data_IF_504711321894
#
_entry.id   IF_504711321894
#
_cell.length_a   1.000
_cell.length_b   1.000
_cell.length_c   1.000
_cell.angle_alpha   90.00
_cell.angle_beta   90.00
_cell.angle_gamma   90.00
#
_symmetry.space_group_name_H-M   'P 1'
#
loop_
_entity.id
_entity.type
_entity.pdbx_description
1 polymer ?
#
# COMPACT_ATOMS: atom_id res chain seq x y z
N UNK A 1 4.89 -0.69 -2.08
CA UNK A 1 4.32 -0.22 -2.77
C UNK A 1 2.80 -0.97 -2.98
N UNK A 2 1.23 -0.37 -2.82
CA UNK A 2 0.64 -0.43 -3.07
C UNK A 2 0.01 1.03 -3.97
N UNK A 3 -1.63 0.74 -4.11
CA UNK A 3 -2.15 1.55 -4.85
C UNK A 3 -3.39 2.01 -4.64
N UNK A 4 -3.67 3.56 -4.32
CA UNK A 4 -4.74 4.06 -3.94
C UNK A 4 -5.49 5.09 -4.47
N UNK A 5 -6.72 5.18 -4.31
CA UNK A 5 -7.31 5.98 -4.10
C UNK A 5 -7.37 7.13 -2.80
N UNK A 6 -6.92 8.49 -2.85
CA UNK A 6 -7.19 9.19 -1.30
C UNK A 6 -7.85 10.18 -1.71
N UNK A 7 -9.48 9.69 -0.87
CA UNK A 7 -10.42 10.34 -0.82
C UNK A 7 -10.59 11.43 0.49
N UNK A 8 -11.16 12.61 0.15
CA UNK A 8 -11.77 13.52 1.36
C UNK A 8 -13.17 13.82 1.05
N UNK A 9 -14.13 14.14 1.79
CA UNK A 9 -15.61 15.01 1.44
C UNK A 9 -15.99 15.24 0.54
N UNK A 10 -14.74 15.86 -0.79
CA UNK A 10 -14.65 16.51 -1.91
C UNK A 10 -13.91 16.07 -2.67
N UNK A 11 -13.70 14.98 -3.10
CA UNK A 11 -13.01 14.36 -4.12
C UNK A 11 -11.68 13.64 -3.60
N UNK A 12 -10.86 13.64 -4.77
CA UNK A 12 -10.24 12.54 -4.59
C UNK A 12 -8.64 13.25 -4.35
N UNK A 13 -7.22 12.75 -4.64
CA UNK A 13 -6.05 13.57 -3.78
C UNK A 13 -5.53 13.59 -5.51
N UNK A 14 -5.11 14.95 -6.26
CA UNK A 14 -4.44 14.36 -7.75
C UNK A 14 -3.93 15.24 -7.87
N UNK A 15 -2.43 15.12 -8.81
CA UNK A 15 -1.52 15.70 -8.97
C UNK A 15 -1.45 15.65 -10.13
N UNK A 16 -1.31 17.02 -11.07
CA UNK A 16 -1.00 17.53 -12.35
C UNK A 16 -0.03 17.15 -12.99
N UNK A 17 0.34 16.91 -14.40
CA UNK A 17 1.55 17.20 -14.98
C UNK A 17 2.44 18.32 -14.63
N UNK A 18 2.44 19.18 -14.03
CA UNK A 18 2.90 20.70 -14.03
C UNK A 18 3.36 20.59 -12.24
N UNK A 19 2.87 19.51 -11.56
CA UNK A 19 3.35 19.07 -10.10
C UNK A 19 2.00 19.91 -9.18
N UNK A 20 1.26 20.56 -10.03
CA UNK A 20 0.22 21.10 -9.27
C UNK A 20 -0.77 19.95 -8.22
N UNK A 21 -0.71 20.36 -7.09
CA UNK A 21 -1.71 19.56 -6.14
C UNK A 21 -2.91 19.93 -5.55
N UNK A 22 -4.03 19.05 -6.02
CA UNK A 22 -5.44 19.76 -6.11
C UNK A 22 -5.88 18.69 -5.95
N UNK A 23 -8.19 18.71 -5.64
CA UNK A 23 -8.84 17.70 -5.54
C UNK A 23 -9.07 17.43 -6.95
N UNK A 24 -9.52 16.23 -7.73
CA UNK A 24 -10.38 16.20 -8.17
C UNK A 24 -11.75 15.07 -8.29
N UNK A 25 -12.78 15.27 -8.99
CA UNK A 25 -13.82 14.30 -9.01
C UNK A 25 -13.78 13.14 -9.56
N UNK A 26 -12.49 13.01 -10.48
CA UNK A 26 -12.10 11.81 -11.21
C UNK A 26 -11.81 11.08 -10.84
N UNK A 27 -11.25 9.71 -11.12
CA UNK A 27 -10.90 8.25 -10.64
C UNK A 27 -10.10 7.76 -11.87
N UNK A 28 -9.30 8.41 -12.44
CA UNK A 28 -8.63 8.02 -13.35
C UNK A 28 -7.15 7.58 -13.27
N UNK A 29 -5.98 7.76 -13.74
CA UNK A 29 -4.96 7.28 -13.77
C UNK A 29 -4.09 8.32 -13.07
N UNK A 30 -4.31 9.21 -13.24
CA UNK A 30 -3.57 10.36 -12.27
C UNK A 30 -3.74 10.81 -10.86
N UNK A 31 -4.99 10.81 -10.69
CA UNK A 31 -5.52 10.48 -9.18
C UNK A 31 -5.37 9.16 -8.48
N UNK A 32 -4.19 8.38 -8.95
CA UNK A 32 -3.62 7.02 -8.35
C UNK A 32 -2.39 7.21 -7.86
N UNK A 33 -2.64 7.03 -6.74
CA UNK A 33 -0.94 7.24 -5.52
C UNK A 33 -0.47 6.03 -5.02
N UNK A 34 0.96 5.96 -5.57
CA UNK A 34 1.65 4.56 -4.91
C UNK A 34 1.61 4.81 -3.46
N UNK A 35 1.50 3.79 -2.62
CA UNK A 35 1.69 4.46 -0.89
C UNK A 35 2.83 2.86 -0.67
N UNK A 36 3.84 4.14 -0.44
CA UNK A 36 5.28 3.36 -0.75
C UNK A 36 5.28 3.21 1.34
N UNK A 37 4.87 2.02 1.63
CA UNK A 37 5.15 2.03 3.18
C UNK A 37 6.98 1.88 3.89
N UNK A 38 7.20 2.67 4.68
CA UNK A 38 8.58 2.64 5.24
C UNK A 38 8.70 1.93 6.00
N UNK A 39 10.02 2.29 6.64
CA UNK A 39 10.07 1.84 8.60
C UNK A 39 9.46 3.00 9.31
N UNK A 40 9.45 2.70 11.01
CA UNK A 40 8.67 2.83 12.06
C UNK A 40 7.61 3.67 11.79
N UNK A 41 6.34 3.13 10.97
CA UNK A 41 5.15 3.75 10.65
C UNK A 41 4.91 4.79 9.47
N UNK A 42 5.98 5.16 8.93
CA UNK A 42 6.17 6.15 7.97
C UNK A 42 5.80 5.57 6.43
N UNK A 43 5.23 6.50 5.70
CA UNK A 43 4.97 5.62 4.38
C UNK A 43 5.06 7.64 3.50
N UNK A 44 5.71 7.32 2.11
CA UNK A 44 5.73 8.05 0.98
C UNK A 44 4.25 7.82 0.17
N UNK A 45 3.93 8.79 -0.52
CA UNK A 45 2.57 8.82 -1.49
C UNK A 45 3.53 9.49 -2.72
N UNK A 46 3.93 8.25 -3.27
CA UNK A 46 4.14 8.61 -4.98
C UNK A 46 3.11 9.17 -6.12
N UNK A 47 2.78 9.99 -6.67
CA UNK A 47 2.17 10.39 -7.71
C UNK A 47 2.39 9.06 -8.96
N UNK A 48 0.76 9.16 -9.53
CA UNK A 48 1.35 8.67 -11.21
C UNK A 48 2.58 9.46 -12.01
N UNK A 49 2.93 10.82 -11.49
CA UNK A 49 4.17 11.50 -12.81
C UNK A 49 5.25 10.99 -11.65
N UNK A 50 5.20 10.08 -10.66
CA UNK A 50 6.64 9.56 -10.37
C UNK A 50 7.68 10.41 -9.34
N UNK A 51 6.99 11.73 -8.92
CA UNK A 51 7.04 12.11 -7.86
C UNK A 51 6.77 12.39 -6.61
N UNK A 52 7.05 12.34 -5.45
CA UNK A 52 6.60 12.14 -3.91
C UNK A 52 6.04 13.44 -3.51
N UNK A 53 4.54 13.27 -2.80
CA UNK A 53 4.09 14.77 -2.00
C UNK A 53 5.00 14.75 -0.69
N UNK A 54 5.16 16.29 -0.74
CA UNK A 54 6.12 16.88 0.37
C UNK A 54 5.41 18.08 0.78
N UNK A 55 5.50 17.87 2.34
CA UNK A 55 5.34 19.35 3.03
C UNK A 55 6.93 20.05 2.88
N UNK A 56 6.07 21.26 2.63
CA UNK A 56 6.99 21.93 2.16
C UNK A 56 6.62 23.26 3.14
N UNK A 57 7.05 23.42 4.74
CA UNK A 57 6.94 24.26 5.50
C UNK A 57 5.03 24.59 5.45
N UNK A 58 3.95 24.01 5.21
CA UNK A 58 2.98 24.00 5.40
C UNK A 58 1.88 23.92 3.87
N UNK A 59 2.89 23.93 2.89
CA UNK A 59 2.67 24.17 1.51
C UNK A 59 3.03 22.55 0.75
N UNK A 60 1.90 21.80 0.51
CA UNK A 60 1.98 20.62 -0.08
C UNK A 60 2.36 20.96 -1.30
N UNK A 61 3.65 20.03 -1.95
CA UNK A 61 4.06 19.74 -3.24
C UNK A 61 4.48 18.88 -4.04
N UNK A 62 5.11 18.75 -4.33
CA UNK A 62 6.24 17.53 -5.34
C UNK A 62 7.69 17.55 -5.72
N UNK A 63 8.30 16.67 -5.10
CA UNK A 63 9.74 16.30 -5.21
C UNK A 63 10.05 14.90 -5.95
N UNK A 64 11.05 14.81 -6.19
CA UNK A 64 11.62 13.31 -7.40
C UNK A 64 12.00 13.36 -5.92
N UNK A 65 13.00 13.72 -5.01
CA UNK A 65 13.59 12.64 -3.51
C UNK A 65 12.61 12.09 -2.78
N UNK A 66 13.03 11.06 -2.07
CA UNK A 66 12.01 10.40 -0.88
C UNK A 66 13.55 10.95 0.33
N UNK A 67 13.46 12.18 0.96
CA UNK A 67 13.85 12.81 2.29
C UNK A 67 13.01 12.87 3.21
N UNK A 68 13.26 13.68 4.45
CA UNK A 68 12.10 13.79 5.54
C UNK A 68 11.46 14.01 5.06
N UNK A 69 10.93 15.53 4.21
CA UNK A 69 9.49 15.97 3.86
C UNK A 69 8.57 14.99 3.03
N UNK A 70 9.48 14.31 2.42
CA UNK A 70 8.19 13.55 1.59
C UNK A 70 8.03 12.34 2.26
N UNK A 71 8.71 12.12 3.76
CA UNK A 71 8.10 11.31 4.84
C UNK A 71 6.78 11.21 5.52
N UNK A 72 5.88 10.52 5.62
CA UNK A 72 4.27 11.45 6.01
C UNK A 72 4.22 9.96 7.30
N UNK A 73 3.88 10.16 8.64
CA UNK A 73 3.43 9.12 9.61
C UNK A 73 2.16 8.74 8.87
N UNK A 74 1.73 7.38 9.16
CA UNK A 74 0.50 6.76 8.37
C UNK A 74 -0.46 6.71 9.86
N UNK A 75 -1.15 7.08 9.97
CA UNK A 75 -2.03 7.06 11.43
C UNK A 75 -3.70 6.40 10.83
N UNK A 76 -3.21 4.73 11.06
CA UNK A 76 -4.53 4.20 10.94
C UNK A 76 -5.73 4.75 11.79
N UNK A 77 -6.88 4.97 11.11
CA UNK A 77 -8.11 5.58 11.87
C UNK A 77 -9.37 4.50 11.97
N UNK A 78 -8.86 3.46 11.80
CA UNK A 78 -9.67 2.23 11.26
C UNK A 78 -10.95 2.80 9.85
N UNK A 79 -11.82 2.03 9.84
CA UNK A 79 -12.98 1.59 8.79
C UNK A 79 -12.31 2.03 7.25
N UNK A 80 -11.22 1.71 7.08
CA UNK A 80 -10.79 2.34 5.64
C UNK A 80 -10.27 3.65 5.65
N UNK A 81 -10.24 4.40 7.12
CA UNK A 81 -9.91 5.85 7.26
C UNK A 81 -8.17 5.68 7.40
N UNK A 82 -7.30 7.11 7.21
CA UNK A 82 -6.24 7.26 7.56
C UNK A 82 -5.97 8.37 7.17
N UNK A 83 -4.88 9.11 8.30
CA UNK A 83 -4.68 10.34 8.40
C UNK A 83 -2.52 10.16 8.11
N UNK A 84 -2.53 11.52 7.68
CA UNK A 84 -0.79 11.60 6.84
C UNK A 84 -0.19 12.42 7.94
N UNK A 85 0.50 12.30 8.78
CA UNK A 85 1.29 13.29 9.53
C UNK A 85 2.56 14.04 9.05
N UNK A 86 2.90 15.25 8.86
CA UNK A 86 4.39 15.46 8.13
C UNK A 86 5.23 15.43 9.38
N UNK A 87 6.65 15.59 9.32
CA UNK A 87 7.59 15.77 10.24
C UNK A 87 7.49 16.99 10.93
N UNK A 88 6.47 18.02 10.37
CA UNK A 88 6.20 18.73 11.52
C UNK A 88 5.09 19.02 12.90
N UNK A 89 4.40 17.79 12.50
CA UNK A 89 2.95 17.41 13.02
C UNK A 89 2.38 18.35 12.70
N UNK A 90 1.74 18.40 11.85
CA UNK A 90 0.88 18.49 10.82
C UNK A 90 0.16 17.67 10.04
N UNK A 91 -0.89 17.36 9.96
CA UNK A 91 -1.92 16.73 9.02
C UNK A 91 -1.76 16.52 7.32
N UNK A 92 -1.92 16.52 6.38
CA UNK A 92 -2.32 16.41 5.14
C UNK A 92 -4.02 16.94 5.29
N UNK A 93 -4.56 17.35 4.27
CA UNK A 93 -5.63 17.97 4.25
C UNK A 93 -5.90 18.53 2.87
N UNK A 94 -7.16 17.96 2.69
CA UNK A 94 -7.69 18.12 1.33
C UNK A 94 -9.45 18.93 1.47
N UNK A 95 -9.16 20.09 1.88
CA UNK A 95 -10.54 21.00 2.05
C UNK A 95 -10.63 22.18 0.91
N UNK A 96 -11.89 21.76 0.36
CA UNK A 96 -12.07 23.16 -0.49
C UNK A 96 -10.82 23.22 -1.63
N UNK A 97 -10.67 21.78 -1.95
CA UNK A 97 -9.79 22.01 -3.19
C UNK A 97 -8.37 22.18 -2.97
N UNK A 98 -8.15 22.63 -2.28
CA UNK A 98 -7.12 22.97 -1.42
C UNK A 98 -5.91 21.43 -0.48
N UNK A 99 -5.11 21.54 -1.34
CA UNK A 99 -4.07 20.33 -0.63
C UNK A 99 -3.41 21.70 0.43
N UNK A 100 -3.33 21.16 1.86
CA UNK A 100 -2.53 21.70 2.41
C UNK A 100 -2.17 20.88 3.55
N UNK A 101 -1.48 21.64 4.41
CA UNK A 101 -1.27 20.56 6.11
C UNK A 101 -2.00 21.67 7.19
N UNK A 102 -2.54 20.78 7.96
CA UNK A 102 -3.37 21.79 9.41
C UNK A 102 -2.89 20.77 10.75
N UNK A 103 -3.23 21.65 11.58
CA UNK A 103 -3.01 20.74 13.10
C UNK A 103 -3.66 20.10 13.40
N UNK A 104 -4.84 19.88 12.91
CA UNK A 104 -5.91 18.73 13.00
C UNK A 104 -5.94 17.84 12.52
N UNK A 105 -6.56 17.15 13.11
CA UNK A 105 -6.94 15.60 12.96
C UNK A 105 -8.52 14.90 12.47
N UNK A 106 -8.98 15.91 12.44
CA UNK A 106 -11.28 15.99 11.92
C UNK A 106 -10.99 15.42 10.35
N UNK A 107 -12.24 15.73 10.05
CA UNK A 107 -12.79 14.86 8.67
C UNK A 107 -12.02 15.31 7.68
N UNK A 108 -11.64 16.41 7.51
CA UNK A 108 -10.70 16.98 6.43
C UNK A 108 -9.18 16.21 6.27
N UNK A 109 -8.85 15.80 6.88
CA UNK A 109 -7.68 15.19 7.43
C UNK A 109 -7.35 14.09 7.39
N UNK A 110 -9.00 13.49 7.48
CA UNK A 110 -8.77 11.87 7.29
C UNK A 110 -9.21 11.41 5.94
N UNK A 111 -8.65 10.59 5.35
CA UNK A 111 -8.59 10.22 3.85
C UNK A 111 -9.76 8.62 4.08
N UNK A 112 -10.56 8.55 3.14
CA UNK A 112 -10.37 7.29 3.00
C UNK A 112 -9.58 6.84 2.22
N UNK A 113 -9.13 5.47 2.05
CA UNK A 113 -7.98 5.14 1.73
C UNK A 113 -8.37 3.43 0.68
N UNK A 114 -8.77 3.89 -0.83
CA UNK A 114 -9.31 2.69 -1.66
C UNK A 114 -8.16 1.95 -2.21
N UNK A 115 -8.09 1.38 -2.15
CA UNK A 115 -7.10 0.80 -2.69
C UNK A 115 -7.72 -0.28 -4.34
N UNK A 116 -6.27 0.00 -4.59
CA UNK A 116 -6.94 -0.73 -6.01
C UNK A 116 -6.10 -2.29 -5.53
N UNK A 117 -7.13 -2.93 -6.42
CA UNK A 117 -6.44 -4.83 -6.77
C UNK A 117 -5.47 -4.57 -7.37
N UNK A 118 -4.56 -5.67 -6.48
CA UNK A 118 -3.29 -5.51 -7.15
C UNK A 118 -2.71 -7.11 -7.32
N UNK A 119 -1.78 -7.49 -8.24
CA UNK A 119 -1.01 -8.90 -9.06
C UNK A 119 0.10 -8.64 -7.94
N UNK A 120 0.71 -9.73 -7.31
CA UNK A 120 2.15 -9.98 -6.60
C UNK A 120 2.71 -11.01 -7.64
N UNK A 121 3.55 -10.33 -8.36
CA UNK A 121 4.45 -11.16 -9.27
C UNK A 121 5.95 -11.60 -9.05
N UNK A 122 6.21 -12.54 -8.19
CA UNK A 122 7.38 -13.07 -7.74
C UNK A 122 9.02 -13.32 -8.77
N UNK A 123 9.43 -13.18 -8.34
CA UNK A 123 11.32 -13.58 -9.24
C UNK A 123 11.32 -14.49 -10.86
N UNK A 124 10.74 -15.63 -9.85
CA UNK A 124 10.09 -16.69 -11.30
C UNK A 124 9.18 -16.09 -12.24
N UNK A 125 8.79 -14.99 -12.22
CA UNK A 125 7.35 -14.63 -13.20
C UNK A 125 5.96 -15.13 -12.84
N UNK A 126 6.03 -15.83 -11.76
CA UNK A 126 4.62 -16.16 -11.18
C UNK A 126 3.89 -14.91 -10.39
N UNK A 127 2.47 -15.38 -10.45
CA UNK A 127 1.67 -14.00 -9.82
C UNK A 127 0.90 -15.19 -8.85
N UNK A 128 0.74 -14.23 -7.39
CA UNK A 128 0.48 -15.17 -6.41
C UNK A 128 -1.05 -15.48 -6.32
N UNK A 129 -1.92 -16.96 -6.23
CA UNK A 129 -2.99 -17.00 -6.20
C UNK A 129 -3.28 -17.25 -5.06
N UNK A 130 -4.45 -17.32 -5.05
CA UNK A 130 -5.43 -18.23 -3.93
C UNK A 130 -6.69 -18.92 -4.54
N UNK A 131 -6.74 -20.53 -4.23
CA UNK A 131 -8.04 -20.95 -4.61
C UNK A 131 -9.06 -20.88 -3.47
N UNK A 132 -10.21 -21.51 -3.95
CA UNK A 132 -11.22 -21.11 -2.56
C UNK A 132 -11.48 -22.16 -1.71
N UNK A 133 -10.77 -22.99 -1.74
CA UNK A 133 -9.72 -24.24 -0.46
C UNK A 133 -8.72 -23.05 0.24
N UNK A 134 -8.24 -22.46 -0.31
CA UNK A 134 -7.22 -21.76 0.33
C UNK A 134 -5.94 -21.72 0.42
N UNK A 135 -5.67 -22.64 -1.09
CA UNK A 135 -4.49 -23.32 -1.28
C UNK A 135 -3.81 -21.79 -1.75
N UNK A 136 -2.31 -21.44 -0.93
CA UNK A 136 -2.02 -20.47 -1.94
C UNK A 136 -0.46 -21.03 -2.49
N UNK A 137 -0.48 -20.47 -3.81
CA UNK A 137 0.36 -20.40 -4.75
C UNK A 137 1.32 -19.78 -5.99
N UNK A 138 1.91 -19.70 -6.63
CA UNK A 138 2.33 -18.74 -7.84
C UNK A 138 2.02 -19.51 -9.07
N UNK A 139 1.12 -18.84 -9.88
CA UNK A 139 0.92 -19.80 -11.47
C UNK A 139 1.30 -18.71 -12.35
N UNK A 140 1.60 -18.72 -13.45
CA UNK A 140 1.89 -17.64 -14.67
C UNK A 140 0.82 -17.39 -15.42
N UNK A 141 -0.08 -17.00 -14.52
CA UNK A 141 -1.57 -16.50 -14.66
C UNK A 141 -1.88 -15.23 -14.49
N UNK A 142 -2.43 -14.31 -14.96
CA UNK A 142 -3.05 -12.94 -14.63
C UNK A 142 -4.52 -12.70 -14.51
N UNK A 143 -5.25 -13.55 -13.68
CA UNK A 143 -6.53 -13.38 -13.79
C UNK A 143 -7.14 -13.34 -12.56
N UNK A 144 -8.30 -13.07 -12.74
CA UNK A 144 -9.04 -12.53 -11.26
C UNK A 144 -8.75 -13.25 -9.80
N UNK A 145 -8.24 -14.35 -9.73
CA UNK A 145 -7.55 -15.43 -9.03
C UNK A 145 -6.10 -14.54 -8.55
N UNK A 146 -5.80 -14.21 -9.30
CA UNK A 146 -4.10 -13.72 -9.12
C UNK A 146 -4.08 -12.19 -7.91
N UNK A 147 -5.84 -11.85 -7.89
CA UNK A 147 -6.05 -10.38 -7.83
C UNK A 147 -5.75 -9.90 -5.94
N UNK A 148 -5.10 -9.49 -5.59
CA UNK A 148 -5.63 -8.97 -4.28
C UNK A 148 -5.71 -7.39 -4.04
N UNK A 149 -7.05 -7.31 -2.85
CA UNK A 149 -7.43 -6.20 -2.50
C UNK A 149 -6.52 -6.26 -1.30
N UNK A 150 -5.82 -4.62 -1.41
CA UNK A 150 -5.03 -4.58 -0.06
C UNK A 150 -5.85 -3.97 0.67
N UNK A 151 -5.90 -4.18 2.46
CA UNK A 151 -6.97 -3.60 3.13
C UNK A 151 -5.84 -3.05 4.32
N UNK A 152 -6.01 -1.94 5.26
CA UNK A 152 -4.95 -1.17 5.96
C UNK A 152 -5.23 -1.38 6.99
N UNK A 153 -4.92 -1.84 8.07
CA UNK A 153 -5.01 -2.58 9.01
C UNK A 153 -3.48 -2.42 10.27
N UNK A 154 -3.88 -1.48 11.59
CA UNK A 154 -3.07 -1.38 12.19
C UNK A 154 -1.29 -0.74 11.76
N UNK A 155 -1.58 0.08 10.93
CA UNK A 155 -0.68 0.61 9.62
C UNK A 155 0.43 -0.28 9.18
N UNK A 156 -0.37 -1.70 9.15
CA UNK A 156 0.03 -3.13 8.10
C UNK A 156 -1.15 -3.12 7.12
N UNK A 157 -0.55 -3.77 6.56
CA UNK A 157 -1.74 -4.56 5.04
C UNK A 157 -2.18 -5.46 5.25
N UNK A 158 -3.33 -6.16 4.89
CA UNK A 158 -4.26 -7.07 4.79
C UNK A 158 -3.96 -7.79 3.50
N UNK A 159 -4.20 -8.80 2.56
CA UNK A 159 -4.13 -9.20 1.40
C UNK A 159 -5.17 -9.78 1.05
N UNK A 160 -6.33 -9.48 0.57
CA UNK A 160 -7.84 -9.82 0.84
C UNK A 160 -8.05 -10.33 -0.92
N UNK A 161 -8.38 -11.94 -1.21
CA UNK A 161 -7.99 -12.31 -2.54
C UNK A 161 -10.10 -12.32 -3.11
N UNK A 162 -10.05 -12.72 -4.43
CA UNK A 162 -10.67 -13.19 -4.67
C UNK A 162 -12.65 -13.49 -4.25
N UNK A 163 -11.91 -14.49 -3.00
CA UNK A 163 -12.79 -15.05 -2.47
C UNK A 163 -13.21 -14.06 -1.08
N UNK A 164 -13.04 -13.11 -1.12
CA UNK A 164 -13.37 -12.30 0.09
C UNK A 164 -12.05 -12.91 1.59
N UNK A 165 -11.76 -14.11 1.70
CA UNK A 165 -10.42 -14.20 2.48
C UNK A 165 -9.07 -13.41 2.55
N UNK A 166 -8.52 -13.69 3.25
CA UNK A 166 -7.17 -13.13 3.60
C UNK A 166 -5.96 -13.62 3.81
N UNK A 167 -4.79 -13.55 2.53
CA UNK A 167 -3.53 -14.29 2.70
C UNK A 167 -3.15 -14.53 3.94
N UNK A 168 -2.79 -15.35 4.77
CA UNK A 168 -2.60 -15.79 6.09
C UNK A 168 -1.16 -16.51 6.30
N UNK A 169 -0.40 -15.96 7.05
CA UNK A 169 1.23 -16.60 6.64
C UNK A 169 1.10 -17.26 8.57
N UNK A 170 0.87 -18.41 8.48
CA UNK A 170 1.44 -19.54 9.90
C UNK A 170 2.64 -19.80 10.61
N UNK A 171 3.23 -19.93 11.59
CA UNK A 171 4.02 -19.74 12.00
C UNK A 171 5.31 -20.94 11.51
N UNK A 172 5.22 -21.90 10.87
CA UNK A 172 5.77 -22.74 10.34
C UNK A 172 6.15 -22.36 9.06
N UNK A 173 6.04 -21.05 8.77
CA UNK A 173 5.97 -20.33 7.25
C UNK A 173 5.54 -20.86 5.99
N UNK A 174 4.15 -21.47 6.07
CA UNK A 174 3.41 -22.00 5.06
C UNK A 174 2.04 -20.67 5.22
N UNK A 175 1.34 -20.24 4.07
CA UNK A 175 0.79 -19.63 3.68
C UNK A 175 -0.48 -20.23 3.17
N UNK A 176 -1.62 -19.85 3.75
CA UNK A 176 -3.53 -20.34 3.44
C UNK A 176 -3.89 -18.96 3.17
N UNK A 177 -5.36 -18.95 3.59
CA UNK A 177 -6.72 -18.48 3.34
C UNK A 177 -6.96 -18.18 5.12
N UNK A 178 -7.68 -17.01 5.23
CA UNK A 178 -8.28 -16.90 6.35
C UNK A 178 -9.41 -15.79 6.45
N UNK A 179 -10.94 -16.64 6.83
CA UNK A 179 -12.05 -15.41 6.47
C UNK A 179 -12.15 -14.37 7.76
N UNK A 180 -11.33 -14.06 8.03
CA UNK A 180 -10.93 -13.06 9.04
C UNK A 180 -9.73 -12.18 9.14
N UNK A 181 -9.45 -10.68 9.78
CA UNK A 181 -8.21 -10.24 9.82
C UNK A 181 -7.76 -10.23 11.20
N UNK A 182 -6.68 -11.13 11.56
CA UNK A 182 -6.08 -11.41 13.17
C UNK A 182 -4.59 -10.63 12.32
N UNK A 183 -4.19 -11.16 13.22
CA UNK A 183 -2.49 -10.83 13.32
C UNK A 183 -1.54 -11.59 12.34
N UNK A 184 -1.82 -12.72 11.87
CA UNK A 184 -1.20 -13.50 10.69
C UNK A 184 -1.36 -12.78 9.19
N UNK A 185 -2.67 -12.11 9.37
CA UNK A 185 -3.12 -12.06 7.81
C UNK A 185 -2.62 -10.12 7.45
N UNK A 186 -1.63 -10.13 8.82
CA UNK A 186 -1.41 -8.42 8.74
C UNK A 186 0.44 -8.86 8.25
N UNK A 187 0.62 -8.01 7.17
CA UNK A 187 2.18 -7.92 6.49
C UNK A 187 2.45 -6.29 6.34
N UNK A 188 3.67 -6.39 7.14
CA UNK A 188 4.34 -5.03 6.85
C UNK A 188 5.04 -5.19 5.71
N UNK A 189 4.88 -4.15 5.07
CA UNK A 189 5.38 -3.46 2.90
C UNK A 189 6.88 -3.26 3.71
N UNK A 190 7.95 -4.05 2.96
CA UNK A 190 9.09 -3.56 2.99
C UNK A 190 9.87 -3.03 1.08
N UNK A 191 9.65 -1.58 1.18
CA UNK A 191 10.17 -1.41 -0.32
C UNK A 191 11.78 -1.31 -0.91
N UNK A 192 11.54 -1.88 -1.76
CA UNK A 192 13.45 -2.30 -2.23
C UNK A 192 13.03 -1.52 -3.64
N UNK A 193 13.67 -0.37 -3.97
CA UNK A 193 13.41 0.23 -5.28
C UNK A 193 11.73 0.17 -5.86
N UNK A 194 11.60 -0.54 -7.20
CA UNK A 194 10.46 -0.28 -7.44
C UNK A 194 10.04 -2.09 -7.02
N UNK A 195 10.16 -2.70 -6.41
CA UNK A 195 9.76 -4.16 -5.39
C UNK A 195 9.24 -4.04 -4.28
N UNK A 196 8.98 -5.17 -3.76
CA UNK A 196 8.35 -5.17 -2.21
C UNK A 196 8.04 -6.03 -1.60
N UNK A 197 8.65 -6.25 -0.70
CA UNK A 197 9.08 -7.63 0.44
C UNK A 197 7.69 -7.74 0.99
N UNK A 198 6.75 -8.38 1.46
CA UNK A 198 5.88 -8.68 2.47
C UNK A 198 6.29 -9.57 3.69
N UNK A 199 6.97 -8.45 4.64
CA UNK A 199 6.92 -9.43 6.26
C UNK A 199 6.07 -10.00 7.16
N UNK A 200 5.93 -11.22 7.44
CA UNK A 200 4.87 -11.95 7.85
C UNK A 200 4.48 -11.54 9.51
N UNK A 201 3.71 -11.71 10.09
CA UNK A 201 3.92 -11.35 11.51
C UNK A 201 5.27 -12.42 12.42
N UNK A 202 5.50 -13.56 12.11
CA UNK A 202 6.60 -14.35 12.27
C UNK A 202 7.56 -13.88 11.90
N UNK A 203 8.18 -12.40 11.09
CA UNK A 203 9.18 -11.84 11.10
C UNK A 203 10.01 -12.36 9.74
N UNK A 204 9.53 -13.29 9.26
CA UNK A 204 9.75 -13.89 7.66
C UNK A 204 9.29 -12.88 6.45
N UNK A 205 9.53 -12.68 5.19
CA UNK A 205 9.23 -12.46 4.17
C UNK A 205 8.56 -14.07 3.68
N UNK A 206 7.40 -13.39 2.70
CA UNK A 206 6.68 -13.92 1.86
C UNK A 206 8.08 -14.63 0.83
N UNK A 207 8.08 -15.57 0.15
CA UNK A 207 9.40 -16.28 -0.54
C UNK A 207 8.71 -17.15 -1.55
N UNK A 208 8.48 -16.64 -2.83
CA UNK A 208 8.32 -17.40 -3.56
C UNK A 208 9.37 -18.33 -4.75
N UNK A 209 9.23 -19.45 -4.44
CA UNK A 209 9.90 -20.70 -5.04
C UNK A 209 9.78 -20.78 -6.18
N UNK A 210 11.24 -21.28 -7.05
CA UNK A 210 10.83 -21.45 -8.25
C UNK A 210 9.41 -22.60 -9.12
N UNK A 211 9.05 -23.52 -8.32
CA UNK A 211 7.92 -24.05 -8.96
C UNK A 211 6.39 -23.80 -8.35
N UNK A 212 6.44 -22.23 -7.90
CA UNK A 212 5.66 -20.89 -7.71
C UNK A 212 5.03 -20.93 -6.08
N UNK A 213 5.52 -22.71 -5.85
CA UNK A 213 5.20 -22.36 -3.76
C UNK A 213 5.56 -21.18 -3.23
N UNK A 214 4.36 -20.89 -2.01
CA UNK A 214 5.09 -19.81 -1.46
C UNK A 214 5.12 -20.49 0.14
N UNK A 215 6.68 -19.96 0.73
CA UNK A 215 7.50 -20.14 1.81
C UNK A 215 7.89 -18.75 2.80
N UNK A 216 7.78 -19.11 4.26
CA UNK A 216 8.24 -17.76 4.57
C UNK A 216 9.96 -18.13 4.76
N UNK A 217 10.22 -16.92 4.64
CA UNK A 217 12.15 -16.79 4.48
C UNK A 217 12.16 -15.47 5.61
N UNK A 218 13.55 -15.80 5.99
CA UNK A 218 14.12 -14.98 6.62
C UNK A 218 14.80 -14.12 6.01
N UNK A 219 14.91 -14.09 4.32
CA UNK A 219 16.08 -13.99 3.78
C UNK A 219 15.04 -12.06 3.35
N UNK A 220 16.18 -11.42 2.55
CA UNK A 220 15.61 -10.51 1.58
C UNK A 220 16.16 -10.56 0.48
N UNK A 221 16.31 -11.08 -0.32
CA UNK A 221 17.39 -11.32 -1.80
C UNK A 221 15.55 -11.57 -3.37
N UNK A 222 16.18 -11.81 -4.37
CA UNK A 222 15.43 -11.54 -5.02
C UNK A 222 14.01 -12.65 -4.95
N UNK A 223 13.93 -13.54 -4.64
CA UNK A 223 12.43 -14.18 -4.25
C UNK A 223 11.50 -13.84 -3.28
N UNK A 224 12.20 -13.37 -2.35
CA UNK A 224 10.98 -12.17 -1.43
C UNK A 224 10.97 -10.88 -1.93
N UNK A 225 11.18 -10.40 -3.37
CA UNK A 225 10.81 -9.22 -4.03
C UNK A 225 9.85 -9.53 -4.91
N UNK A 226 8.63 -9.17 -4.66
CA UNK A 226 7.45 -8.57 -5.93
C UNK A 226 7.47 -7.50 -6.76
N UNK A 227 7.04 -7.61 -7.81
CA UNK A 227 6.45 -6.54 -8.68
C UNK A 227 5.18 -6.66 -8.24
N UNK A 228 4.94 -5.05 -8.04
CA UNK A 228 3.81 -4.96 -7.52
C UNK A 228 2.80 -4.04 -9.07
N UNK A 229 1.51 -4.67 -9.44
CA UNK A 229 1.06 -3.99 -10.90
C UNK A 229 -0.64 -4.23 -10.17
N UNK A 230 -1.30 -3.21 -10.69
CA UNK A 230 -2.97 -2.76 -10.76
C UNK A 230 -3.63 -3.06 -11.92
#
# INVERSE_FOLDING_TARGET
>A
MVFAYLSSSNGVLSVSPQGEVKNSPNRDSWEVVNVHFLQNGKVALKTAHGQFLSDQQGRIAVAPHLNEWEQWILEDKGNGQAAFRSWRGQYLSLDNGQCKTTPHCDAWERFNVEFKKIYLRGHHGHHVTSDPNGIVQGTPNRNVWEQYTPVLSQGKIALRDHHGKFLSASNNGTFTTAPHLNEWERFQPIQRGDQVAFRTHHGQQICQQPQGHLLGSPNLDAWELFHVSH
#
